data_IF_056638935299
#
_entry.id   IF_056638935299
#
_cell.length_a   1.000
_cell.length_b   1.000
_cell.length_c   1.000
_cell.angle_alpha   90.00
_cell.angle_beta   90.00
_cell.angle_gamma   90.00
#
_symmetry.space_group_name_H-M   'P 1'
#
loop_
_entity.id
_entity.type
_entity.pdbx_description
1 polymer ?
#
# COMPACT_ATOMS: atom_id res chain seq x y z
N UNK A 1 3.61 11.47 7.47
CA UNK A 1 2.47 11.33 7.90
C UNK A 1 1.58 11.48 6.59
N UNK A 2 1.67 12.81 5.66
CA UNK A 2 1.55 12.47 4.39
C UNK A 2 0.70 11.60 3.75
N UNK A 3 2.13 10.87 3.56
CA UNK A 3 1.54 9.51 2.57
C UNK A 3 0.80 8.61 3.76
N UNK A 4 0.98 8.45 4.43
CA UNK A 4 0.06 7.40 5.39
C UNK A 4 -1.46 7.73 5.28
N UNK A 5 -1.42 8.81 5.64
CA UNK A 5 -3.14 9.83 5.07
C UNK A 5 -3.52 9.62 3.81
N UNK A 6 -2.94 10.05 2.94
CA UNK A 6 -3.17 9.37 1.91
C UNK A 6 -3.61 7.97 1.53
N UNK A 7 -2.44 7.36 1.49
CA UNK A 7 -3.04 5.72 1.35
C UNK A 7 -4.00 4.98 2.58
N UNK A 8 -4.34 5.77 3.70
CA UNK A 8 -5.60 5.37 4.52
C UNK A 8 -6.84 5.83 3.64
N UNK A 9 -6.85 7.28 3.40
CA UNK A 9 -7.92 7.84 2.42
C UNK A 9 -8.55 6.87 1.03
N UNK A 10 -7.37 6.23 0.71
CA UNK A 10 -7.54 5.60 -0.91
C UNK A 10 -8.15 4.50 -0.12
N UNK A 11 -7.51 3.64 0.66
CA UNK A 11 -8.33 2.15 0.95
C UNK A 11 -9.98 2.47 1.44
N UNK A 12 -9.82 3.41 2.31
CA UNK A 12 -11.48 3.47 3.06
C UNK A 12 -12.42 4.40 1.98
N UNK A 13 -12.05 5.07 0.77
CA UNK A 13 -12.43 5.38 -0.16
C UNK A 13 -12.81 4.50 -0.99
N UNK A 14 -12.00 3.37 -1.72
CA UNK A 14 -12.70 2.58 -2.44
C UNK A 14 -12.91 1.65 -1.98
N UNK A 15 -12.90 1.30 -0.63
CA UNK A 15 -13.18 -0.24 0.15
C UNK A 15 -12.39 -0.86 0.03
N UNK A 16 -11.39 -0.47 -1.02
CA UNK A 16 -10.19 -1.56 -1.43
C UNK A 16 -8.82 -1.15 -1.62
N UNK A 17 -7.55 -2.63 -0.93
CA UNK A 17 -6.69 -2.35 -1.62
C UNK A 17 -5.90 -2.40 -2.61
N UNK A 18 -6.57 -2.87 -3.72
CA UNK A 18 -6.22 -2.96 -4.90
C UNK A 18 -5.84 -1.65 -5.64
N UNK A 19 -6.76 -0.53 -5.45
CA UNK A 19 -6.54 0.59 -5.90
C UNK A 19 -5.53 1.74 -5.65
N UNK A 20 -4.91 0.81 -4.61
CA UNK A 20 -3.91 1.71 -3.65
C UNK A 20 -2.37 0.85 -4.16
N UNK A 21 -2.47 0.20 -4.68
CA UNK A 21 -1.70 -0.85 -4.94
C UNK A 21 -1.10 -0.49 -6.50
N UNK A 22 -2.16 -0.15 -7.09
CA UNK A 22 -2.42 0.62 -8.56
C UNK A 22 -1.27 1.43 -8.70
N UNK A 23 -1.75 2.37 -7.26
CA UNK A 23 -0.84 3.74 -7.38
C UNK A 23 0.13 3.40 -6.94
N UNK A 24 0.91 2.68 -6.01
CA UNK A 24 1.97 2.18 -5.73
C UNK A 24 2.99 1.66 -7.07
N UNK A 25 2.10 0.77 -7.85
CA UNK A 25 2.70 0.42 -8.94
C UNK A 25 3.14 1.48 -9.69
N UNK A 26 2.33 2.43 -9.93
CA UNK A 26 3.21 3.51 -10.92
C UNK A 26 4.28 4.79 -10.35
N UNK A 27 4.33 4.59 -8.98
CA UNK A 27 5.03 5.06 -7.91
C UNK A 27 6.16 4.41 -7.70
N UNK A 28 6.24 3.28 -8.03
CA UNK A 28 7.88 2.48 -7.70
C UNK A 28 8.67 2.93 -8.11
N UNK A 29 9.21 3.77 -8.76
CA UNK A 29 10.22 4.25 -8.93
C UNK A 29 11.10 5.59 -8.47
N UNK A 30 9.75 6.01 -7.31
CA UNK A 30 10.03 7.02 -6.32
C UNK A 30 9.95 6.42 -4.66
N UNK A 31 11.54 5.99 -4.62
CA UNK A 31 11.79 6.03 -3.07
C UNK A 31 11.66 6.85 -2.61
N UNK A 32 10.51 7.26 -1.35
CA UNK A 32 10.78 8.31 -0.72
C UNK A 32 9.40 8.23 0.43
N UNK A 33 9.52 8.91 1.18
CA UNK A 33 9.04 9.19 2.92
C UNK A 33 7.30 9.01 2.49
N UNK A 34 6.91 9.65 1.53
CA UNK A 34 5.08 9.52 0.89
C UNK A 34 5.08 7.98 0.62
N UNK A 35 5.75 7.44 -0.18
CA UNK A 35 5.40 6.50 -1.23
C UNK A 35 5.64 5.50 0.35
N UNK A 36 6.43 5.35 0.76
CA UNK A 36 6.75 4.37 1.90
C UNK A 36 5.78 4.51 3.24
N UNK A 37 5.09 5.60 3.42
CA UNK A 37 3.69 5.69 4.11
C UNK A 37 2.76 5.55 3.79
N UNK A 38 2.64 5.67 2.45
CA UNK A 38 1.72 5.03 1.82
C UNK A 38 1.15 3.56 1.81
N UNK A 39 2.15 2.94 1.60
CA UNK A 39 2.36 1.65 2.01
C UNK A 39 1.95 0.97 2.98
N UNK A 40 2.71 1.52 4.54
CA UNK A 40 2.14 1.02 5.39
C UNK A 40 0.69 1.43 5.87
N UNK A 41 -0.45 2.51 4.91
CA UNK A 41 -1.53 2.63 5.51
C UNK A 41 -2.58 1.74 4.94
N UNK A 42 -1.44 1.08 3.36
CA UNK A 42 -2.55 0.03 2.54
C UNK A 42 -1.91 -1.58 3.55
N UNK A 43 -1.07 -1.46 4.26
CA UNK A 43 -0.52 -2.54 5.26
C UNK A 43 -1.67 -2.72 6.55
N UNK A 44 -2.07 -1.74 7.00
CA UNK A 44 -2.88 -1.22 8.18
C UNK A 44 -3.98 -1.37 7.94
N UNK A 45 -4.30 -1.28 6.54
CA UNK A 45 -5.85 -1.60 6.67
C UNK A 45 -6.36 -2.93 6.21
N UNK A 46 -5.23 -3.70 5.36
CA UNK A 46 -5.34 -5.42 5.15
C UNK A 46 -5.36 -5.94 6.46
N UNK A 47 -4.52 -5.32 7.52
CA UNK A 47 -4.62 -6.26 8.76
C UNK A 47 -5.77 -6.24 9.15
N UNK A 48 -6.30 -4.76 9.20
CA UNK A 48 -7.43 -4.46 10.14
C UNK A 48 -8.93 -5.36 9.81
N UNK A 49 -8.30 -5.53 8.37
CA UNK A 49 -9.32 -6.49 7.57
C UNK A 49 -9.64 -7.73 7.29
N UNK A 50 -8.49 -8.23 8.33
CA UNK A 50 -7.72 -9.85 7.60
C UNK A 50 -7.65 -9.90 6.52
N UNK A 51 -7.26 -9.22 5.09
CA UNK A 51 -7.10 -9.39 4.24
C UNK A 51 -5.50 -10.10 4.36
N UNK A 52 -5.19 -10.74 3.37
CA UNK A 52 -3.75 -11.25 3.15
C UNK A 52 -2.87 -10.02 2.11
N UNK A 53 -1.60 -10.16 3.02
CA UNK A 53 -0.69 -9.49 2.26
C UNK A 53 0.19 -9.86 1.59
N UNK A 54 -0.69 -9.84 -0.24
CA UNK A 54 -0.36 -10.27 -0.98
C UNK A 54 0.81 -9.30 -1.92
N UNK A 55 2.17 -9.59 -1.02
CA UNK A 55 3.03 -8.50 -2.27
C UNK A 55 3.60 -9.68 -3.14
N UNK A 56 2.91 -10.22 -4.57
CA UNK A 56 3.32 -10.96 -5.14
C UNK A 56 4.69 -10.39 -6.25
N UNK A 57 5.29 -11.57 -6.87
CA UNK A 57 5.72 -12.62 -6.35
C UNK A 57 7.34 -12.76 -5.40
N UNK A 58 7.48 -13.83 -4.75
CA UNK A 58 8.81 -14.06 -4.36
C UNK A 58 9.94 -13.62 -5.09
N UNK A 59 10.78 -12.58 -4.92
CA UNK A 59 12.27 -12.48 -5.15
C UNK A 59 13.40 -12.75 -4.08
N UNK A 60 12.81 -13.13 -2.53
CA UNK A 60 13.73 -13.65 -1.71
C UNK A 60 14.27 -15.07 -1.81
N UNK A 61 14.57 -15.68 -2.93
CA UNK A 61 15.41 -16.89 -3.05
C UNK A 61 16.44 -16.35 -3.92
N UNK A 62 17.70 -15.57 -2.94
CA UNK A 62 18.95 -15.46 -3.93
C UNK A 62 19.90 -15.52 -2.66
#
# INVERSE_FOLDING_TARGET
MAGYNAGRRSALTTGSVHAGRLWLAEHRDADNAYVAGYEWALWDYEDANGLGHDWGPNWAIG
#
